data_IF_324238638669
#
_entry.id   IF_324238638669
#
_cell.length_a   1.000
_cell.length_b   1.000
_cell.length_c   1.000
_cell.angle_alpha   90.00
_cell.angle_beta   90.00
_cell.angle_gamma   90.00
#
_symmetry.space_group_name_H-M   'P 1'
#
loop_
_entity.id
_entity.type
_entity.pdbx_description
1 polymer ?
#
# COMPACT_ATOMS: atom_id res chain seq x y z
N UNK A 1 -29.99 7.06 -5.80
CA UNK A 1 -29.93 6.28 -5.67
C UNK A 1 -28.11 5.92 -6.28
N UNK A 2 -27.76 6.49 -7.69
CA UNK A 2 -26.39 6.28 -8.49
C UNK A 2 -25.66 6.62 -7.27
N UNK A 3 -25.31 8.02 -6.67
CA UNK A 3 -24.36 8.07 -5.37
C UNK A 3 -24.41 6.77 -4.11
N UNK A 4 -24.92 6.53 -4.09
CA UNK A 4 -25.35 5.41 -2.91
C UNK A 4 -24.70 4.18 -3.05
N UNK A 5 -25.41 3.82 -4.75
CA UNK A 5 -24.09 2.62 -5.36
C UNK A 5 -23.15 2.69 -5.84
N UNK A 6 -22.51 3.85 -6.08
CA UNK A 6 -21.07 4.28 -6.47
C UNK A 6 -20.13 4.42 -5.18
N UNK A 7 -20.69 5.06 -4.04
CA UNK A 7 -20.31 4.97 -2.82
C UNK A 7 -19.63 3.01 -2.62
N UNK A 8 -21.08 2.14 -2.54
CA UNK A 8 -20.84 1.26 -1.86
C UNK A 8 -20.16 -0.11 -2.87
N UNK A 9 -20.00 0.62 -4.39
CA UNK A 9 -18.89 -0.55 -5.27
C UNK A 9 -17.77 0.13 -4.63
N UNK A 10 -17.45 1.05 -4.83
CA UNK A 10 -15.63 2.31 -4.38
C UNK A 10 -15.67 1.50 -3.05
N UNK A 11 -16.71 1.24 -2.15
CA UNK A 11 -15.89 0.19 -0.73
C UNK A 11 -15.52 -0.82 -1.19
N UNK A 12 -16.49 -1.50 -1.43
CA UNK A 12 -16.24 -3.18 -2.07
C UNK A 12 -14.77 -3.20 -2.79
N UNK A 13 -14.62 -2.18 -3.70
CA UNK A 13 -12.97 -2.57 -4.23
C UNK A 13 -12.30 -1.81 -4.13
N UNK A 14 -12.51 -1.01 -2.95
CA UNK A 14 -11.20 0.13 -2.08
C UNK A 14 -10.81 -1.41 -1.19
N UNK A 15 -12.01 -2.04 -0.28
CA UNK A 15 -11.10 -3.29 0.49
C UNK A 15 -10.80 -4.25 -0.23
N UNK A 16 -11.12 -4.74 -1.05
CA UNK A 16 -10.40 -5.81 -1.55
C UNK A 16 -8.73 -5.33 -2.23
N UNK A 17 -8.94 -4.44 -2.62
CA UNK A 17 -7.12 -3.89 -2.94
C UNK A 17 -6.54 -3.69 -1.50
N UNK A 18 -7.32 -3.35 -0.49
CA UNK A 18 -6.83 -2.73 0.79
C UNK A 18 -5.89 -3.85 1.43
N UNK A 19 -7.35 -5.27 1.07
CA UNK A 19 -7.08 -6.48 1.77
C UNK A 19 -5.91 -7.33 1.27
N UNK A 20 -5.72 -6.76 -0.54
CA UNK A 20 -4.60 -7.45 -0.88
C UNK A 20 -2.94 -7.29 -0.83
N UNK A 21 -3.42 -6.00 -0.33
CA UNK A 21 -2.10 -4.56 -0.01
C UNK A 21 -1.67 -5.22 1.34
N UNK A 22 -2.81 -5.15 2.34
CA UNK A 22 -2.28 -5.69 3.92
C UNK A 22 -1.56 -7.41 4.16
N UNK A 23 -2.72 -8.19 2.71
CA UNK A 23 -1.89 -9.05 3.32
C UNK A 23 -0.34 -9.87 2.54
N UNK A 24 0.07 -8.71 1.77
CA UNK A 24 1.26 -8.53 1.05
C UNK A 24 2.09 -8.12 2.09
N UNK A 25 1.97 -7.15 2.50
CA UNK A 25 2.19 -6.51 4.10
C UNK A 25 2.46 -7.57 5.15
N UNK A 26 1.72 -8.13 5.42
CA UNK A 26 1.50 -9.37 6.31
C UNK A 26 2.65 -10.61 6.04
N UNK A 27 2.66 -10.87 4.84
CA UNK A 27 3.77 -12.08 4.31
C UNK A 27 5.45 -11.31 4.34
N UNK A 28 5.73 -9.85 4.38
CA UNK A 28 6.43 -9.29 4.54
C UNK A 28 7.26 -9.34 6.31
N UNK A 29 6.09 -8.78 6.91
CA UNK A 29 6.15 -7.96 8.39
C UNK A 29 6.31 -9.03 9.10
N UNK A 30 5.55 -10.22 9.01
CA UNK A 30 5.80 -11.65 9.81
C UNK A 30 7.35 -12.14 9.76
N UNK A 31 7.69 -12.32 8.85
CA UNK A 31 9.24 -12.52 8.80
C UNK A 31 10.60 -11.35 9.37
N UNK A 32 10.04 -10.40 8.82
CA UNK A 32 11.06 -9.46 9.49
C UNK A 32 10.76 -8.67 11.05
N UNK A 33 9.94 -9.15 11.36
CA UNK A 33 9.35 -8.40 13.28
C UNK A 33 10.64 -8.85 13.87
N UNK A 34 11.05 -9.71 13.58
CA UNK A 34 12.36 -10.76 14.87
C UNK A 34 13.90 -9.81 14.06
N UNK A 35 13.83 -9.74 12.87
CA UNK A 35 15.10 -9.19 12.04
C UNK A 35 15.07 -7.65 11.93
N UNK A 36 13.97 -6.76 11.94
CA UNK A 36 14.10 -5.22 11.82
C UNK A 36 13.05 -4.55 12.68
N UNK A 37 14.25 -3.29 13.02
CA UNK A 37 13.19 -2.21 13.86
C UNK A 37 11.79 -1.62 13.03
N UNK A 38 10.94 -1.50 14.15
CA UNK A 38 9.72 -1.16 13.85
C UNK A 38 9.79 -0.12 12.67
N UNK A 39 10.83 0.96 12.88
CA UNK A 39 10.29 2.53 12.24
C UNK A 39 10.67 2.11 11.24
N UNK A 40 11.57 1.22 11.02
CA UNK A 40 12.21 0.91 9.56
C UNK A 40 10.77 -0.13 8.81
N UNK A 41 10.33 -0.49 9.23
CA UNK A 41 9.28 -1.62 9.09
C UNK A 41 7.76 -0.70 8.62
N UNK A 42 7.09 0.41 9.44
CA UNK A 42 6.57 1.21 9.24
C UNK A 42 6.92 1.95 8.27
N UNK A 43 8.36 2.36 7.89
CA UNK A 43 8.34 3.28 6.68
C UNK A 43 8.21 2.30 5.23
N UNK A 44 8.81 0.82 5.42
CA UNK A 44 8.37 0.13 4.16
C UNK A 44 7.01 -0.14 3.85
N UNK A 45 6.18 -0.05 4.95
CA UNK A 45 4.81 -0.01 5.17
C UNK A 45 3.83 0.87 4.08
N UNK A 46 4.88 2.23 4.78
CA UNK A 46 4.50 3.28 3.74
C UNK A 46 4.70 3.40 2.30
N UNK A 47 6.40 2.73 1.78
CA UNK A 47 6.58 2.75 0.64
C UNK A 47 5.81 1.45 -0.06
N UNK A 48 4.81 0.29 0.27
CA UNK A 48 4.70 -0.41 -0.32
C UNK A 48 3.08 0.01 -0.99
N UNK A 49 2.34 1.10 -0.16
CA UNK A 49 1.42 1.39 -0.07
C UNK A 49 1.46 2.45 -1.39
N UNK A 50 2.27 3.41 -1.26
CA UNK A 50 2.89 4.33 -2.38
C UNK A 50 3.63 3.76 -3.71
N UNK A 51 4.10 2.37 -3.30
CA UNK A 51 4.41 1.73 -4.18
C UNK A 51 4.09 1.63 -5.67
N UNK A 52 2.63 2.22 -6.09
CA UNK A 52 2.08 2.23 -7.12
C UNK A 52 2.51 3.73 -7.90
N UNK A 53 2.67 4.79 -6.71
CA UNK A 53 2.48 5.96 -7.02
C UNK A 53 4.15 5.98 -7.48
N UNK A 54 5.41 5.48 -6.78
CA UNK A 54 6.26 5.57 -6.67
C UNK A 54 6.98 4.88 -8.09
N UNK A 55 6.25 3.75 -8.63
CA UNK A 55 6.21 3.12 -9.92
C UNK A 55 5.83 4.02 -10.94
N UNK A 56 5.32 5.57 -11.13
CA UNK A 56 5.08 5.95 -11.40
C UNK A 56 5.92 7.27 -12.24
N UNK A 57 6.10 7.64 -11.04
CA UNK A 57 7.27 8.72 -10.27
C UNK A 57 8.97 8.37 -11.38
N UNK A 58 9.21 9.29 -12.44
CA UNK A 58 10.48 8.92 -13.12
C UNK A 58 11.58 9.22 -12.45
N UNK A 59 12.25 8.73 -11.73
CA UNK A 59 13.22 8.79 -10.40
C UNK A 59 14.60 9.61 -11.26
N UNK A 60 14.94 9.65 -12.84
CA UNK A 60 15.63 10.66 -13.67
C UNK A 60 15.20 12.16 -13.15
N UNK A 61 13.49 12.50 -13.08
CA UNK A 61 13.38 13.46 -13.12
C UNK A 61 14.06 14.38 -11.43
N UNK A 62 13.31 13.73 -10.64
CA UNK A 62 13.90 14.03 -9.40
C UNK A 62 15.45 14.23 -8.88
N UNK A 63 16.59 13.76 -9.95
CA UNK A 63 17.44 14.00 -9.86
C UNK A 63 18.62 15.09 -10.37
N UNK A 64 17.55 16.59 -10.90
CA UNK A 64 18.00 17.47 -11.35
C UNK A 64 17.83 18.34 -9.82
#
# INVERSE_FOLDING_TARGET
>A
VEIALRIFLASMITNCSTERSFSQLKRIKNPCRSTMQQERLDSLSLLMIEADLLRKINFDDVKN
#
